data_IF_406858303044
#
_entry.id   IF_406858303044
#
_cell.length_a   1.000
_cell.length_b   1.000
_cell.length_c   1.000
_cell.angle_alpha   90.00
_cell.angle_beta   90.00
_cell.angle_gamma   90.00
#
_symmetry.space_group_name_H-M   'P 1'
#
loop_
_entity.id
_entity.type
_entity.pdbx_description
1 polymer ?
#
# COMPACT_ATOMS: atom_id res chain seq x y z
N UNK A 1 22.88 17.76 20.90
CA UNK A 1 22.25 16.22 21.21
C UNK A 1 21.11 16.95 20.03
N UNK A 2 21.86 16.34 19.25
CA UNK A 2 21.07 15.50 17.55
C UNK A 2 19.92 15.46 17.76
N UNK A 3 18.94 16.38 16.76
CA UNK A 3 17.69 14.99 16.65
C UNK A 3 17.78 14.54 15.46
N UNK A 4 17.48 13.03 15.94
CA UNK A 4 17.35 11.82 14.90
C UNK A 4 15.60 11.50 14.65
N UNK A 5 15.42 13.03 14.04
CA UNK A 5 14.09 12.18 13.72
C UNK A 5 14.23 11.69 11.90
N UNK A 6 14.52 10.41 11.83
CA UNK A 6 14.91 9.68 10.43
C UNK A 6 13.23 9.60 9.60
N UNK A 7 13.47 10.62 8.80
CA UNK A 7 12.47 11.35 7.63
C UNK A 7 12.75 9.91 6.92
N UNK A 8 11.25 8.95 7.08
CA UNK A 8 11.07 8.17 5.86
C UNK A 8 11.66 8.51 4.58
N UNK A 9 12.59 8.73 3.97
CA UNK A 9 12.81 9.36 2.57
C UNK A 9 11.69 9.78 2.07
N UNK A 10 11.13 10.48 1.94
CA UNK A 10 10.18 10.84 0.56
C UNK A 10 10.63 10.05 -0.91
N UNK A 11 10.46 8.49 -1.04
CA UNK A 11 10.85 7.98 -2.41
C UNK A 11 10.62 8.50 -3.70
N UNK A 12 11.27 9.39 -4.47
CA UNK A 12 10.64 9.85 -5.81
C UNK A 12 10.00 9.05 -6.47
N UNK A 13 8.36 9.03 -6.77
CA UNK A 13 8.32 8.00 -7.38
C UNK A 13 8.58 7.76 -8.87
N UNK A 14 9.59 8.12 -9.20
CA UNK A 14 10.58 7.82 -10.55
C UNK A 14 11.28 6.55 -10.05
N UNK A 15 11.38 6.49 -8.83
CA UNK A 15 12.55 4.74 -8.62
C UNK A 15 11.58 3.55 -8.37
N UNK A 16 10.50 3.86 -8.72
CA UNK A 16 9.17 2.42 -8.80
C UNK A 16 8.65 2.10 -10.29
N UNK A 17 8.50 3.04 -10.71
CA UNK A 17 8.24 2.24 -12.10
C UNK A 17 8.39 3.23 -13.51
N UNK A 18 9.46 3.04 -14.38
CA UNK A 18 9.83 4.10 -15.98
C UNK A 18 8.32 4.33 -16.35
N UNK A 19 7.33 5.22 -17.19
CA UNK A 19 5.99 5.67 -17.68
C UNK A 19 6.72 5.62 -19.68
N UNK A 20 6.39 5.17 -20.30
CA UNK A 20 6.40 5.28 -21.57
C UNK A 20 5.65 6.77 -21.82
N UNK A 21 5.90 7.59 -22.47
CA UNK A 21 5.54 9.20 -22.62
C UNK A 21 4.91 8.99 -23.83
N UNK A 22 4.93 8.09 -24.51
CA UNK A 22 3.87 7.98 -25.93
C UNK A 22 3.24 7.02 -25.97
N UNK A 23 2.88 6.11 -24.67
CA UNK A 23 2.20 5.40 -24.49
C UNK A 23 1.28 4.98 -23.35
N UNK A 24 2.03 5.86 -22.32
CA UNK A 24 1.20 6.15 -20.85
C UNK A 24 1.62 4.63 -19.93
N UNK A 25 2.04 3.58 -20.59
CA UNK A 25 2.07 2.46 -19.85
C UNK A 25 3.91 2.65 -18.91
N UNK A 26 3.56 1.52 -17.96
CA UNK A 26 4.75 2.01 -16.89
C UNK A 26 5.57 0.14 -17.32
N UNK A 27 6.57 0.17 -16.89
CA UNK A 27 7.40 -1.14 -15.99
C UNK A 27 7.60 -0.83 -14.81
N UNK A 28 7.94 -1.68 -13.75
CA UNK A 28 8.09 -1.71 -12.64
C UNK A 28 9.41 -1.49 -12.72
N UNK A 29 9.98 -0.90 -11.77
CA UNK A 29 11.46 -1.08 -11.80
C UNK A 29 11.92 -2.37 -10.67
N UNK A 30 12.89 -2.91 -10.43
CA UNK A 30 13.53 -3.73 -9.69
C UNK A 30 13.15 -3.29 -8.19
N UNK A 31 13.53 -2.33 -7.83
CA UNK A 31 13.18 -1.52 -6.63
C UNK A 31 11.79 -1.84 -6.50
N UNK A 32 10.89 -1.12 -7.31
CA UNK A 32 9.64 -1.59 -6.97
C UNK A 32 8.89 -2.83 -7.29
N UNK A 33 9.69 -3.62 -7.89
CA UNK A 33 9.05 -5.02 -7.52
C UNK A 33 9.39 -5.45 -6.09
N UNK A 34 10.96 -5.35 -5.98
CA UNK A 34 11.08 -5.66 -4.73
C UNK A 34 10.43 -5.66 -3.22
N UNK A 35 9.87 -4.30 -3.80
CA UNK A 35 9.05 -3.34 -2.47
C UNK A 35 7.90 -4.17 -2.77
N UNK A 36 6.89 -4.20 -3.80
CA UNK A 36 5.67 -4.40 -3.82
C UNK A 36 5.34 -5.70 -4.34
N UNK A 37 5.78 -6.50 -4.77
CA UNK A 37 5.68 -7.90 -5.29
C UNK A 37 4.98 -8.72 -4.18
N UNK A 38 5.27 -8.99 -2.67
CA UNK A 38 4.73 -9.66 -2.27
C UNK A 38 3.49 -9.14 -1.15
N UNK A 39 3.53 -7.78 -1.38
CA UNK A 39 2.56 -7.15 -0.65
C UNK A 39 1.24 -7.18 -1.77
N UNK A 40 1.64 -6.96 -3.08
CA UNK A 40 0.50 -7.09 -4.71
C UNK A 40 0.18 -8.63 -4.09
N UNK A 41 0.76 -9.30 -4.19
CA UNK A 41 0.23 -11.04 -4.25
C UNK A 41 -0.93 -11.70 -3.24
N UNK A 42 -0.64 -10.54 -1.63
CA UNK A 42 -1.52 -10.94 -1.08
C UNK A 42 -2.77 -10.40 -1.35
N UNK A 43 -3.17 -8.93 -2.07
CA UNK A 43 -4.32 -8.53 -2.57
C UNK A 43 -4.76 -8.71 -3.65
N UNK A 44 -4.32 -9.58 -4.20
CA UNK A 44 -4.74 -10.59 -5.08
C UNK A 44 -3.93 -9.90 -6.97
N UNK A 45 -3.25 -8.84 -7.02
CA UNK A 45 -2.62 -8.50 -8.20
C UNK A 45 -1.40 -8.98 -8.10
N UNK A 46 -0.77 -9.53 -9.56
CA UNK A 46 0.11 -9.73 -9.86
C UNK A 46 1.10 -8.58 -10.19
N UNK A 47 2.34 -8.25 -9.44
CA UNK A 47 3.13 -7.10 -9.90
C UNK A 47 4.21 -7.14 -11.63
N UNK A 48 3.76 -8.47 -12.33
CA UNK A 48 4.37 -8.72 -13.72
C UNK A 48 3.06 -8.08 -14.63
N UNK A 49 1.89 -7.80 -13.86
CA UNK A 49 0.75 -7.87 -15.17
C UNK A 49 0.20 -6.64 -15.13
N UNK A 50 1.07 -5.50 -14.12
CA UNK A 50 0.59 -3.62 -14.16
C UNK A 50 1.64 -3.25 -15.09
N UNK A 51 0.53 -2.38 -15.69
CA UNK A 51 1.12 -2.07 -17.29
C UNK A 51 0.62 -0.77 -16.64
N UNK A 52 -0.46 -0.01 -16.59
CA UNK A 52 -0.38 1.17 -15.94
C UNK A 52 -0.64 1.89 -14.79
N UNK A 53 -0.42 3.33 -14.59
CA UNK A 53 -0.79 3.84 -13.79
C UNK A 53 -2.08 3.45 -12.63
N UNK A 54 -3.12 3.65 -13.31
CA UNK A 54 -4.35 3.20 -12.44
C UNK A 54 -4.70 1.79 -11.88
N UNK A 55 -3.88 0.75 -12.56
CA UNK A 55 -3.56 -0.64 -11.82
C UNK A 55 -2.67 -1.04 -10.81
N UNK A 56 -1.53 0.08 -11.21
CA UNK A 56 -0.80 0.07 -9.65
C UNK A 56 -1.58 1.14 -8.64
N UNK A 57 -2.05 1.97 -9.15
CA UNK A 57 -2.89 2.64 -7.78
C UNK A 57 -4.02 1.83 -7.22
N UNK A 58 -5.14 0.89 -7.84
CA UNK A 58 -5.57 -0.05 -7.93
C UNK A 58 -5.37 -1.35 -7.02
N UNK A 59 -3.77 -1.80 -6.99
CA UNK A 59 -2.91 -2.50 -6.07
C UNK A 59 -2.37 -2.03 -5.37
N UNK A 60 -2.10 -0.91 -5.12
CA UNK A 60 -1.94 0.00 -3.84
C UNK A 60 -2.91 -0.05 -2.66
N UNK A 61 -4.74 0.28 -3.14
CA UNK A 61 -5.26 0.93 -2.63
C UNK A 61 -5.76 -0.90 -1.85
N UNK A 62 -6.00 -1.89 -2.63
CA UNK A 62 -6.10 -3.01 -2.52
C UNK A 62 -5.46 -3.45 -1.48
N UNK A 63 -4.27 -3.48 -1.38
CA UNK A 63 -3.20 -3.81 -0.69
C UNK A 63 -3.19 -2.65 0.94
N UNK A 64 -3.87 -1.77 0.95
CA UNK A 64 -3.79 -0.78 1.73
C UNK A 64 -5.13 -1.32 2.28
N UNK A 65 -6.27 -1.61 2.20
CA UNK A 65 -7.61 -2.28 2.30
C UNK A 65 -7.13 -3.00 3.25
N UNK A 66 -7.07 -4.29 2.70
CA UNK A 66 -6.42 -5.53 3.25
C UNK A 66 -5.60 -5.88 4.40
N UNK A 67 -4.49 -4.39 4.66
CA UNK A 67 -3.82 -3.98 5.60
C UNK A 67 -4.36 -3.54 7.02
N UNK A 68 -5.38 -3.06 6.22
CA UNK A 68 -6.33 -1.94 7.71
C UNK A 68 -7.00 -3.00 7.99
N UNK A 69 -7.49 -3.74 7.07
CA UNK A 69 -9.12 -4.85 7.53
C UNK A 69 -7.82 -5.89 8.39
N UNK A 70 -6.61 -6.65 8.42
CA UNK A 70 -5.97 -7.21 8.97
C UNK A 70 -5.84 -6.44 10.22
N UNK A 71 -5.35 -5.05 10.33
CA UNK A 71 -5.21 -4.47 11.67
C UNK A 71 -6.17 -4.35 12.58
N UNK A 72 -7.66 -3.80 12.36
CA UNK A 72 -8.77 -4.20 12.41
C UNK A 72 -8.99 -5.18 13.43
N UNK A 73 -8.91 -6.57 12.87
CA UNK A 73 -8.78 -7.92 13.17
C UNK A 73 -8.23 -7.68 14.68
N UNK A 74 -6.85 -7.52 14.15
CA UNK A 74 -6.33 -8.01 15.15
C UNK A 74 -6.25 -6.67 17.00
N UNK A 75 -7.17 -5.76 16.52
CA UNK A 75 -6.88 -4.82 17.73
C UNK A 75 -8.29 -4.62 18.26
N UNK A 76 -9.47 -5.39 17.10
CA UNK A 76 -10.49 -5.10 18.40
C UNK A 76 -10.71 -6.30 19.31
N UNK A 77 -11.54 -5.57 20.09
CA UNK A 77 -11.43 -6.27 21.87
C UNK A 77 -10.42 -6.22 22.31
N UNK A 78 -9.64 -5.46 22.02
CA UNK A 78 -8.38 -5.33 22.63
C UNK A 78 -8.42 -3.90 24.15
N UNK A 79 -9.23 -3.03 23.13
CA UNK A 79 -9.37 -1.95 23.98
C UNK A 79 -10.93 -1.82 24.16
N UNK A 80 -11.87 -1.57 25.14
CA UNK A 80 -13.49 -1.19 24.57
C UNK A 80 -13.42 -0.15 24.42
N UNK A 81 -12.53 1.33 24.60
CA UNK A 81 -12.90 2.61 24.51
C UNK A 81 -12.47 2.66 22.94
N UNK A 82 -11.75 2.39 22.32
CA UNK A 82 -11.67 2.37 21.19
C UNK A 82 -12.35 1.49 20.15
N UNK A 83 -12.94 0.22 20.68
CA UNK A 83 -13.94 -0.60 19.94
C UNK A 83 -15.18 0.54 19.90
N UNK A 84 -15.63 1.38 21.18
CA UNK A 84 -16.66 2.40 20.90
C UNK A 84 -16.72 3.62 19.95
N UNK A 85 -15.16 3.75 20.17
CA UNK A 85 -15.16 5.18 19.00
C UNK A 85 -15.27 4.55 17.53
N UNK A 86 -14.76 3.39 16.94
CA UNK A 86 -14.21 3.03 15.95
C UNK A 86 -15.89 2.10 15.55
N UNK A 87 -16.88 1.97 16.33
CA UNK A 87 -18.05 1.13 15.92
C UNK A 87 -18.48 1.83 14.84
N UNK A 88 -18.94 1.51 13.90
CA UNK A 88 -19.85 1.89 12.59
C UNK A 88 -18.87 2.45 11.76
N UNK A 89 -17.31 2.41 11.48
CA UNK A 89 -16.73 2.86 10.61
C UNK A 89 -16.82 1.20 9.85
N UNK A 90 -16.16 1.06 8.57
CA UNK A 90 -16.43 0.24 7.54
C UNK A 90 -15.27 -0.90 7.62
N UNK A 91 -15.06 -1.55 7.86
CA UNK A 91 -14.29 -2.84 8.47
C UNK A 91 -14.09 -2.69 10.12
N UNK A 92 -15.08 -1.98 10.63
CA UNK A 92 -14.98 -1.99 12.26
C UNK A 92 -16.17 -2.52 13.15
N UNK A 93 -17.28 -3.34 12.23
CA UNK A 93 -18.37 -3.91 12.54
C UNK A 93 -18.04 -5.24 12.95
#
# INVERSE_FOLDING_TARGET
>A
MRLMTGGAGAMNVRQLFVEDPATGRIRITKSGEARFRERFARSGFRIDQIRTKAQFEAAIDAAFEREMNELAVRMRGDDPVLDQILSGLPGWD
#
